data_IF_504723347575
#
_entry.id   IF_504723347575
#
_cell.length_a   1.000
_cell.length_b   1.000
_cell.length_c   1.000
_cell.angle_alpha   90.00
_cell.angle_beta   90.00
_cell.angle_gamma   90.00
#
_symmetry.space_group_name_H-M   'P 1'
#
loop_
_entity.id
_entity.type
_entity.pdbx_description
1 polymer ?
#
# COMPACT_ATOMS: atom_id res chain seq x y z
N UNK A 1 -18.23 39.54 -7.13
CA UNK A 1 -19.52 38.16 -6.44
C UNK A 1 -18.50 37.38 -6.50
N UNK A 2 -18.00 36.86 -5.40
CA UNK A 2 -17.79 35.54 -5.32
C UNK A 2 -19.24 35.05 -4.82
N UNK A 3 -19.45 33.57 -4.82
CA UNK A 3 -20.29 32.85 -4.33
C UNK A 3 -19.66 31.27 -4.08
N UNK A 4 -19.50 31.88 -2.46
CA UNK A 4 -18.92 30.42 -1.61
C UNK A 4 -20.02 29.51 -2.20
N UNK A 5 -19.53 28.29 -2.13
CA UNK A 5 -20.80 26.84 -2.05
C UNK A 5 -21.35 27.03 -0.74
N UNK A 6 -22.56 27.08 -0.30
CA UNK A 6 -23.11 26.38 1.07
C UNK A 6 -22.79 25.07 1.47
N UNK A 7 -22.02 25.33 2.43
CA UNK A 7 -21.27 23.80 2.92
C UNK A 7 -22.54 23.31 3.65
N UNK A 8 -23.55 22.39 2.88
CA UNK A 8 -25.22 21.82 3.61
C UNK A 8 -24.70 21.09 4.64
N UNK A 9 -24.14 21.72 6.18
CA UNK A 9 -23.71 20.68 7.34
C UNK A 9 -25.06 20.15 7.59
N UNK A 10 -25.07 18.60 7.55
CA UNK A 10 -26.27 17.91 7.78
C UNK A 10 -25.91 18.39 9.56
N UNK A 11 -26.84 18.52 10.57
CA UNK A 11 -26.74 18.80 11.72
C UNK A 11 -26.53 16.94 11.79
N UNK A 12 -25.76 16.37 12.87
CA UNK A 12 -25.43 15.13 13.33
C UNK A 12 -26.88 14.95 14.33
N UNK A 13 -27.58 13.82 14.33
CA UNK A 13 -28.40 12.72 14.98
C UNK A 13 -28.17 13.40 16.63
N UNK A 14 -28.97 13.78 17.14
CA UNK A 14 -28.96 13.61 18.59
C UNK A 14 -28.66 12.37 19.27
N UNK A 15 -27.52 12.87 20.11
CA UNK A 15 -26.73 10.72 20.35
C UNK A 15 -27.99 10.67 21.35
N UNK A 16 -28.18 11.26 22.47
CA UNK A 16 -29.26 10.78 23.44
C UNK A 16 -30.28 10.11 22.98
N UNK A 17 -31.13 10.71 21.85
CA UNK A 17 -32.30 9.97 21.33
C UNK A 17 -31.99 8.51 20.32
N UNK A 18 -30.96 8.92 19.80
CA UNK A 18 -30.35 7.40 19.16
C UNK A 18 -30.15 6.43 19.97
N UNK A 19 -29.03 6.30 20.97
CA UNK A 19 -28.90 5.73 22.22
C UNK A 19 -30.35 5.05 22.62
N UNK A 20 -30.97 6.12 23.11
CA UNK A 20 -32.57 5.72 23.79
C UNK A 20 -32.92 5.11 22.81
N UNK A 21 -33.69 4.98 21.54
CA UNK A 21 -34.16 4.27 20.69
C UNK A 21 -33.59 2.84 20.47
N UNK A 22 -32.69 2.50 20.07
CA UNK A 22 -31.31 1.18 20.17
C UNK A 22 -31.41 0.30 21.74
N UNK A 23 -31.52 1.18 22.82
CA UNK A 23 -31.48 0.98 24.48
C UNK A 23 -33.06 0.08 24.36
N UNK A 24 -34.51 0.84 23.98
CA UNK A 24 -35.50 0.50 23.63
C UNK A 24 -36.11 -0.76 22.63
N UNK A 25 -34.82 -1.18 21.42
CA UNK A 25 -34.83 -2.15 20.42
C UNK A 25 -34.34 -3.22 21.36
N UNK A 26 -33.40 -3.24 22.08
CA UNK A 26 -32.59 -4.13 22.72
C UNK A 26 -33.43 -4.59 23.88
N UNK A 27 -33.53 -3.89 24.85
CA UNK A 27 -34.84 -4.39 26.24
C UNK A 27 -36.13 -5.44 25.15
N UNK A 28 -36.47 -4.60 24.11
CA UNK A 28 -38.03 -5.41 23.67
C UNK A 28 -37.50 -6.81 22.78
N UNK A 29 -36.27 -6.66 21.97
CA UNK A 29 -35.54 -8.05 21.77
C UNK A 29 -35.56 -9.21 22.73
N UNK A 30 -34.54 -8.87 24.02
CA UNK A 30 -34.27 -9.37 25.09
C UNK A 30 -35.58 -9.96 25.63
N UNK A 31 -36.93 -9.16 25.96
CA UNK A 31 -38.23 -9.47 26.36
C UNK A 31 -38.88 -10.39 25.23
N UNK A 32 -38.82 -10.37 24.37
CA UNK A 32 -39.33 -11.27 23.41
C UNK A 32 -38.70 -12.86 23.36
N UNK A 33 -37.36 -12.82 23.20
CA UNK A 33 -36.81 -14.20 23.41
C UNK A 33 -37.01 -14.83 24.62
N UNK A 34 -37.54 -14.27 26.34
CA UNK A 34 -38.04 -14.35 27.21
C UNK A 34 -39.03 -15.43 26.97
N UNK A 35 -39.95 -15.27 25.95
CA UNK A 35 -40.98 -15.80 25.90
C UNK A 35 -41.23 -16.50 24.43
N UNK A 36 -40.06 -16.83 24.47
CA UNK A 36 -39.73 -18.39 23.32
C UNK A 36 -39.91 -19.60 24.16
N UNK A 37 -40.92 -20.14 23.52
CA UNK A 37 -41.05 -21.18 23.88
C UNK A 37 -40.16 -22.33 23.72
N UNK A 38 -39.19 -23.48 24.51
CA UNK A 38 -38.56 -24.54 24.03
C UNK A 38 -39.02 -25.67 24.09
N UNK A 39 -39.13 -26.22 22.95
CA UNK A 39 -39.61 -27.53 22.56
C UNK A 39 -39.12 -28.76 23.65
N UNK A 40 -39.40 -29.72 24.31
CA UNK A 40 -39.55 -30.59 25.12
C UNK A 40 -39.07 -31.84 23.91
N UNK A 41 -37.81 -32.52 24.23
CA UNK A 41 -37.30 -33.92 23.60
C UNK A 41 -37.51 -34.71 24.16
N UNK A 42 -38.37 -35.78 23.65
CA UNK A 42 -38.55 -37.40 24.10
C UNK A 42 -37.70 -38.12 23.04
N UNK A 43 -37.38 -39.36 24.19
CA UNK A 43 -36.30 -40.17 23.22
C UNK A 43 -37.32 -41.09 22.31
N UNK A 44 -37.15 -41.26 21.23
CA UNK A 44 -37.72 -42.24 20.28
C UNK A 44 -37.67 -43.84 20.50
N UNK A 45 -38.10 -45.31 20.25
CA UNK A 45 -37.94 -46.50 20.17
C UNK A 45 -36.75 -46.70 20.12
N UNK A 46 -36.23 -46.13 18.76
CA UNK A 46 -35.26 -46.37 18.45
C UNK A 46 -34.04 -45.48 18.69
N UNK A 47 -34.08 -44.46 19.51
CA UNK A 47 -33.11 -44.18 20.64
C UNK A 47 -32.49 -42.48 20.09
N UNK A 48 -33.35 -42.17 18.73
CA UNK A 48 -32.97 -41.10 18.04
C UNK A 48 -33.90 -40.13 19.61
N UNK A 49 -33.37 -38.78 19.97
CA UNK A 49 -34.50 -37.62 19.89
C UNK A 49 -35.11 -36.83 19.45
N UNK A 50 -36.46 -36.80 19.72
CA UNK A 50 -37.38 -36.40 18.90
C UNK A 50 -38.22 -34.45 19.68
N UNK A 51 -38.91 -34.03 19.55
CA UNK A 51 -39.67 -33.29 19.75
C UNK A 51 -40.88 -33.96 20.09
N UNK A 52 -41.30 -33.76 21.96
CA UNK A 52 -42.57 -34.09 22.40
C UNK A 52 -43.38 -33.53 21.90
N UNK A 53 -44.26 -33.41 20.88
CA UNK A 53 -45.23 -32.38 20.63
C UNK A 53 -46.57 -32.57 21.48
N UNK A 54 -46.86 -33.48 21.96
CA UNK A 54 -47.78 -33.91 23.20
C UNK A 54 -47.15 -33.14 24.50
N UNK A 55 -46.36 -32.88 24.91
CA UNK A 55 -45.57 -32.29 26.58
C UNK A 55 -45.70 -30.99 25.80
N UNK A 56 -46.15 -30.05 27.23
CA UNK A 56 -45.66 -28.56 27.06
C UNK A 56 -44.59 -28.11 27.05
N UNK A 57 -44.21 -27.47 26.27
CA UNK A 57 -42.70 -26.77 26.33
C UNK A 57 -42.10 -26.22 27.37
N UNK A 58 -40.71 -26.46 27.70
CA UNK A 58 -39.97 -25.45 28.91
C UNK A 58 -39.67 -24.23 28.19
N UNK A 59 -39.56 -23.64 29.03
CA UNK A 59 -39.01 -22.20 28.97
C UNK A 59 -37.82 -21.89 28.14
N UNK A 60 -37.71 -21.03 27.16
CA UNK A 60 -36.16 -21.29 26.63
C UNK A 60 -35.15 -20.60 27.63
N UNK A 61 -33.82 -21.21 27.52
CA UNK A 61 -32.92 -20.93 27.84
C UNK A 61 -32.06 -19.17 27.57
N UNK A 62 -32.94 -18.66 28.73
CA UNK A 62 -32.60 -17.19 28.24
C UNK A 62 -31.36 -16.64 28.46
N UNK A 63 -30.23 -17.22 29.39
CA UNK A 63 -29.13 -17.08 29.49
C UNK A 63 -28.22 -17.10 28.32
N UNK A 64 -28.43 -18.44 27.76
CA UNK A 64 -27.96 -18.53 26.26
C UNK A 64 -27.79 -18.18 25.49
N UNK A 65 -29.46 -17.08 25.29
CA UNK A 65 -29.39 -16.54 24.17
C UNK A 65 -28.70 -15.08 24.31
N UNK A 66 -28.84 -14.56 25.80
CA UNK A 66 -28.00 -13.41 25.81
C UNK A 66 -26.82 -13.75 25.66
N UNK A 67 -26.15 -14.81 26.12
CA UNK A 67 -24.36 -14.61 26.01
C UNK A 67 -24.01 -15.29 24.54
N UNK A 68 -24.81 -15.68 23.60
CA UNK A 68 -24.97 -15.68 22.33
C UNK A 68 -25.07 -14.57 21.81
N UNK A 69 -25.81 -13.53 21.95
CA UNK A 69 -26.31 -12.21 21.39
C UNK A 69 -25.16 -11.50 21.79
N UNK A 70 -24.42 -11.42 22.68
CA UNK A 70 -23.31 -10.80 23.17
C UNK A 70 -21.75 -11.00 22.49
N UNK A 71 -21.75 -12.73 22.38
CA UNK A 71 -20.70 -12.94 21.84
C UNK A 71 -21.03 -12.38 19.95
N UNK A 72 -22.03 -12.51 19.44
CA UNK A 72 -22.13 -12.11 18.05
C UNK A 72 -21.56 -11.02 17.88
N UNK A 73 -22.45 -9.79 18.87
CA UNK A 73 -22.35 -8.46 18.64
C UNK A 73 -20.59 -8.07 18.93
N UNK A 74 -19.93 -8.49 19.92
CA UNK A 74 -18.18 -8.65 20.16
C UNK A 74 -18.06 -8.87 19.22
N UNK A 75 -18.24 -10.07 17.95
CA UNK A 75 -17.62 -10.43 17.02
C UNK A 75 -17.60 -9.89 16.02
N UNK A 76 -18.68 -9.35 15.83
CA UNK A 76 -19.30 -8.27 14.24
C UNK A 76 -18.14 -6.79 14.89
N UNK A 77 -17.84 -6.53 16.05
CA UNK A 77 -17.18 -5.29 16.11
C UNK A 77 -15.24 -5.65 16.11
N UNK A 78 -15.18 -6.92 16.15
CA UNK A 78 -13.97 -7.44 16.19
C UNK A 78 -13.00 -7.29 17.30
N UNK A 79 -13.89 -7.62 18.13
CA UNK A 79 -13.81 -8.53 19.74
C UNK A 79 -13.79 -8.20 20.77
N UNK A 80 -13.98 -8.80 22.03
CA UNK A 80 -14.13 -7.97 23.00
C UNK A 80 -13.40 -6.68 23.73
N UNK A 81 -12.17 -6.45 23.39
CA UNK A 81 -11.73 -5.35 23.53
C UNK A 81 -12.24 -4.14 22.87
N UNK A 82 -12.42 -4.28 21.61
CA UNK A 82 -12.80 -3.17 20.86
C UNK A 82 -14.33 -3.16 21.45
N UNK A 83 -15.53 -3.75 21.20
CA UNK A 83 -16.70 -3.69 22.18
C UNK A 83 -16.87 -2.95 23.48
N UNK A 84 -15.66 -3.19 24.30
CA UNK A 84 -15.61 -2.47 25.46
C UNK A 84 -14.86 -1.10 25.30
N UNK A 85 -13.76 -1.06 24.45
CA UNK A 85 -13.23 0.68 24.55
C UNK A 85 -14.02 1.48 24.58
N UNK A 86 -15.18 1.71 24.88
CA UNK A 86 -15.80 3.45 25.53
C UNK A 86 -15.31 3.51 26.98
N UNK A 87 -15.39 2.60 27.93
CA UNK A 87 -15.17 2.45 29.23
C UNK A 87 -14.57 1.53 29.41
N UNK A 88 -13.15 0.81 29.32
CA UNK A 88 -12.45 -0.31 29.65
C UNK A 88 -12.29 -0.64 30.94
N UNK A 89 -12.51 0.21 31.90
CA UNK A 89 -12.46 -0.02 33.55
C UNK A 89 -13.71 0.05 34.07
N UNK A 90 -14.63 0.08 33.68
CA UNK A 90 -16.15 0.13 34.34
C UNK A 90 -16.61 -1.52 34.65
N UNK A 91 -17.28 -1.24 35.70
CA UNK A 91 -17.52 -2.39 36.58
C UNK A 91 -18.46 -3.55 35.37
N UNK A 92 -19.36 -2.72 34.84
CA UNK A 92 -20.04 -3.53 33.98
C UNK A 92 -19.39 -3.46 32.50
N UNK A 93 -17.85 -3.13 32.23
CA UNK A 93 -17.09 -3.44 31.05
C UNK A 93 -16.47 -5.23 31.57
N UNK A 94 -16.54 -5.06 32.89
CA UNK A 94 -15.25 -6.19 33.83
C UNK A 94 -16.71 -7.50 33.44
N UNK A 95 -17.64 -7.00 34.20
CA UNK A 95 -18.73 -8.01 34.05
C UNK A 95 -19.24 -8.88 32.53
N UNK A 96 -19.68 -8.04 31.43
CA UNK A 96 -19.38 -8.22 30.32
C UNK A 96 -18.24 -9.17 29.73
N UNK A 97 -16.89 -8.78 29.92
CA UNK A 97 -15.87 -9.23 29.87
C UNK A 97 -16.00 -10.64 30.05
N UNK A 98 -16.06 -11.04 31.46
CA UNK A 98 -15.86 -12.40 32.08
C UNK A 98 -17.07 -13.47 31.32
N UNK A 99 -18.50 -12.43 31.30
CA UNK A 99 -19.77 -13.12 30.27
C UNK A 99 -18.83 -13.97 29.01
N UNK A 100 -18.35 -13.13 27.85
CA UNK A 100 -17.87 -13.23 27.08
C UNK A 100 -16.70 -14.48 26.63
N UNK A 101 -15.83 -14.10 27.75
CA UNK A 101 -14.87 -15.02 27.90
C UNK A 101 -15.30 -16.78 28.46
N UNK A 102 -16.48 -16.44 29.26
CA UNK A 102 -17.12 -17.39 29.44
C UNK A 102 -17.80 -18.51 28.49
N UNK A 103 -18.16 -18.02 27.72
CA UNK A 103 -19.00 -17.96 26.43
C UNK A 103 -18.37 -18.46 25.04
N UNK A 104 -16.84 -17.73 24.74
CA UNK A 104 -16.47 -18.29 24.07
C UNK A 104 -14.74 -18.40 24.18
N UNK A 105 -14.73 -18.62 25.43
CA UNK A 105 -12.81 -19.06 25.63
C UNK A 105 -12.21 -18.12 25.77
N UNK A 106 -11.03 -18.40 26.93
CA UNK A 106 -10.07 -17.38 27.53
C UNK A 106 -9.37 -16.52 26.73
N UNK A 107 -9.36 -16.80 25.37
CA UNK A 107 -8.51 -15.99 24.13
C UNK A 107 -9.03 -15.52 23.06
N UNK A 108 -11.05 -15.86 23.45
CA UNK A 108 -11.83 -15.68 22.62
C UNK A 108 -11.53 -16.67 21.31
N UNK A 109 -11.14 -17.72 21.77
CA UNK A 109 -10.78 -18.68 20.50
C UNK A 109 -11.81 -19.84 19.41
N UNK A 110 -13.48 -19.02 20.04
CA UNK A 110 -14.45 -19.41 19.00
C UNK A 110 -15.52 -18.04 19.13
N UNK A 111 -14.88 -16.94 19.44
CA UNK A 111 -15.42 -15.65 19.02
C UNK A 111 -16.20 -15.53 17.06
N UNK A 112 -15.13 -16.07 16.30
CA UNK A 112 -15.61 -16.17 15.30
C UNK A 112 -17.09 -16.92 14.80
N UNK A 113 -17.21 -17.98 15.67
CA UNK A 113 -18.55 -18.89 15.55
C UNK A 113 -19.81 -17.94 15.29
N UNK A 114 -19.78 -16.94 16.30
CA UNK A 114 -20.85 -16.12 16.29
C UNK A 114 -20.96 -14.54 15.87
N UNK A 115 -19.88 -14.98 14.44
CA UNK A 115 -20.13 -13.69 13.71
C UNK A 115 -20.92 -13.64 12.78
N UNK A 116 -21.73 -12.28 12.64
CA UNK A 116 -23.13 -12.15 11.67
C UNK A 116 -22.80 -10.97 10.57
N UNK A 117 -22.21 -10.45 10.78
CA UNK A 117 -21.24 -9.24 9.52
C UNK A 117 -20.35 -9.90 8.79
N UNK A 118 -20.33 -9.89 7.68
CA UNK A 118 -18.69 -10.17 6.62
C UNK A 118 -17.27 -9.66 7.57
N UNK A 119 -16.73 -9.81 7.22
CA UNK A 119 -15.29 -9.99 7.38
C UNK A 119 -14.58 -9.17 6.30
N UNK A 120 -14.24 -7.83 6.32
CA UNK A 120 -13.31 -6.94 5.31
C UNK A 120 -11.88 -6.65 6.18
N UNK A 121 -11.13 -7.17 4.59
CA UNK A 121 -9.42 -7.49 5.17
C UNK A 121 -8.84 -6.85 4.32
N UNK A 122 -8.04 -5.66 4.52
CA UNK A 122 -7.44 -4.44 3.71
C UNK A 122 -5.88 -5.15 3.73
N UNK A 123 -5.13 -5.58 2.94
CA UNK A 123 -3.74 -6.30 2.77
C UNK A 123 -2.80 -5.04 1.90
N UNK A 124 -2.04 -3.96 2.99
CA UNK A 124 -1.52 -3.32 2.55
C UNK A 124 0.16 -4.33 2.68
N UNK A 125 0.82 -4.04 1.04
CA UNK A 125 1.47 -5.07 0.68
C UNK A 125 2.89 -4.81 1.36
N UNK A 126 3.14 -3.58 1.45
CA UNK A 126 4.09 -3.09 1.72
C UNK A 126 4.35 -3.10 3.46
N UNK A 127 2.98 -3.00 4.06
CA UNK A 127 3.46 -2.89 5.52
C UNK A 127 4.24 -4.87 5.97
N UNK A 128 3.47 -6.11 5.10
CA UNK A 128 3.58 -6.80 4.89
C UNK A 128 5.23 -7.51 4.65
N UNK A 129 5.59 -6.66 3.95
CA UNK A 129 7.15 -6.94 3.51
C UNK A 129 8.08 -6.87 4.36
N UNK A 130 7.77 -6.44 5.32
CA UNK A 130 8.96 -6.07 6.46
C UNK A 130 9.32 -7.50 7.35
N UNK A 131 8.20 -8.31 7.27
CA UNK A 131 7.90 -9.19 8.19
C UNK A 131 8.56 -10.69 7.49
N UNK A 132 8.52 -10.77 6.23
CA UNK A 132 8.66 -11.82 5.15
C UNK A 132 8.92 -11.73 4.02
N UNK A 133 8.88 -10.62 3.58
CA UNK A 133 8.73 -10.03 1.69
C UNK A 133 10.37 -9.46 1.81
N UNK A 134 11.06 -9.18 2.71
CA UNK A 134 12.62 -8.59 3.24
C UNK A 134 13.40 -8.87 2.37
N UNK A 135 13.47 -10.18 1.90
CA UNK A 135 14.57 -11.14 1.04
C UNK A 135 14.25 -10.50 -0.33
N UNK A 136 12.70 -9.78 -1.08
CA UNK A 136 12.23 -9.34 -2.05
C UNK A 136 13.16 -7.93 -2.50
N UNK A 137 12.90 -7.46 -1.27
CA UNK A 137 13.47 -5.95 -1.27
C UNK A 137 14.73 -5.75 -1.20
N UNK A 138 15.60 -6.73 -0.65
CA UNK A 138 16.42 -6.71 -0.87
C UNK A 138 17.08 -7.33 -2.47
N UNK A 139 16.87 -8.13 -2.92
CA UNK A 139 16.94 -8.39 -4.17
C UNK A 139 16.46 -7.36 -5.08
N UNK A 140 15.54 -6.29 -4.88
CA UNK A 140 15.37 -5.49 -5.74
C UNK A 140 16.24 -4.21 -5.90
N UNK A 141 16.74 -3.72 -4.34
CA UNK A 141 17.66 -2.66 -3.78
C UNK A 141 18.90 -3.24 -4.28
N UNK A 142 18.97 -4.36 -4.45
CA UNK A 142 20.30 -5.05 -5.09
C UNK A 142 20.30 -4.39 -7.08
N UNK A 143 19.65 -4.55 -7.89
CA UNK A 143 18.60 -4.39 -9.06
C UNK A 143 19.15 -2.65 -9.03
N UNK A 144 18.67 -2.03 -8.15
CA UNK A 144 18.85 -0.90 -8.26
C UNK A 144 20.01 -0.36 -8.28
N UNK A 145 21.14 -1.03 -7.59
CA UNK A 145 22.14 -0.64 -7.13
C UNK A 145 22.76 -1.02 -8.84
N UNK A 146 22.66 -1.77 -9.07
CA UNK A 146 23.53 -2.23 -10.42
C UNK A 146 23.38 -1.58 -11.52
N UNK A 147 21.85 -1.02 -11.57
CA UNK A 147 21.29 0.18 -12.67
C UNK A 147 22.01 1.39 -12.33
N UNK A 148 22.41 1.78 -11.18
CA UNK A 148 23.14 3.03 -10.69
C UNK A 148 24.57 2.50 -10.90
N UNK A 149 24.91 2.00 -10.64
CA UNK A 149 26.60 1.46 -11.23
C UNK A 149 26.56 1.74 -13.01
N UNK A 150 25.27 0.96 -13.46
CA UNK A 150 25.82 1.34 -15.15
C UNK A 150 25.65 2.55 -15.58
N UNK A 151 25.10 3.55 -14.76
CA UNK A 151 25.01 5.13 -15.10
C UNK A 151 26.19 5.59 -14.83
N UNK A 152 26.59 5.14 -13.29
CA UNK A 152 28.14 5.31 -13.07
C UNK A 152 29.71 5.13 -14.09
N UNK A 153 29.24 4.19 -14.92
CA UNK A 153 30.40 3.73 -15.65
C UNK A 153 29.85 4.18 -17.11
N UNK A 154 28.70 4.69 -17.40
CA UNK A 154 28.61 5.20 -18.55
C UNK A 154 29.17 6.89 -18.63
N UNK A 155 28.83 7.19 -17.74
CA UNK A 155 29.19 9.01 -16.83
C UNK A 155 30.70 8.72 -17.40
N UNK A 156 31.21 8.01 -16.54
CA UNK A 156 33.17 7.24 -17.00
C UNK A 156 33.47 6.98 -17.94
N UNK A 157 32.81 6.29 -18.73
CA UNK A 157 33.02 6.03 -20.12
C UNK A 157 32.94 6.91 -21.59
N UNK A 158 32.03 8.29 -20.92
CA UNK A 158 31.57 9.67 -21.87
C UNK A 158 32.86 10.19 -21.96
N UNK A 159 33.74 10.11 -21.15
CA UNK A 159 35.46 10.94 -21.09
C UNK A 159 34.95 11.95 -21.52
N UNK A 160 33.68 12.82 -21.05
CA UNK A 160 33.54 14.33 -22.17
C UNK A 160 34.72 15.33 -21.10
N UNK A 161 35.88 15.49 -21.87
CA UNK A 161 36.43 16.91 -21.28
C UNK A 161 35.33 18.52 -21.64
N UNK A 162 34.98 18.87 -21.05
CA UNK A 162 34.12 19.75 -21.85
C UNK A 162 35.07 21.02 -21.98
N UNK A 163 36.20 21.36 -20.83
CA UNK A 163 36.89 22.39 -21.24
C UNK A 163 38.17 22.15 -22.35
N UNK A 164 37.98 20.77 -22.60
CA UNK A 164 38.86 20.59 -24.17
C UNK A 164 37.96 21.00 -25.59
N UNK A 165 36.42 21.09 -25.31
CA UNK A 165 35.61 21.62 -26.48
C UNK A 165 34.80 22.50 -26.22
N UNK A 166 35.00 23.05 -25.27
CA UNK A 166 34.14 24.69 -25.23
C UNK A 166 34.86 25.09 -24.30
N UNK A 167 34.51 26.44 -24.47
CA UNK A 167 34.42 28.06 -23.55
C UNK A 167 33.90 28.08 -22.30
N UNK A 168 33.96 27.74 -20.93
CA UNK A 168 32.57 28.14 -20.04
C UNK A 168 33.13 29.30 -19.47
N UNK A 169 31.68 29.85 -19.44
CA UNK A 169 32.11 30.91 -18.81
C UNK A 169 30.85 31.15 -17.52
N UNK A 170 31.13 31.66 -16.29
CA UNK A 170 30.50 31.47 -15.15
C UNK A 170 29.85 33.18 -15.40
N UNK A 171 28.65 33.23 -14.67
CA UNK A 171 27.93 34.11 -14.41
C UNK A 171 28.13 34.89 -13.17
N UNK A 172 27.95 36.22 -13.16
CA UNK A 172 28.53 37.13 -11.78
C UNK A 172 27.55 37.45 -10.97
N UNK A 173 27.60 37.90 -10.10
CA UNK A 173 25.99 38.50 -9.02
C UNK A 173 26.13 39.60 -9.76
N UNK A 174 26.80 40.32 -10.95
CA UNK A 174 26.19 41.28 -11.71
C UNK A 174 25.29 41.10 -13.10
N UNK A 175 25.54 39.83 -13.18
CA UNK A 175 25.14 39.13 -14.55
C UNK A 175 25.95 39.21 -15.79
N UNK A 176 27.00 39.48 -15.58
CA UNK A 176 27.92 39.65 -16.70
C UNK A 176 28.70 38.06 -16.73
N UNK A 177 29.00 37.86 -17.68
CA UNK A 177 30.10 35.88 -17.93
C UNK A 177 31.58 36.74 -17.46
N UNK A 178 32.25 35.70 -17.36
CA UNK A 178 33.46 35.73 -17.36
C UNK A 178 34.00 34.37 -17.24
N UNK A 179 35.01 34.44 -18.52
CA UNK A 179 35.51 32.95 -19.03
C UNK A 179 36.42 32.35 -17.50
N UNK A 180 36.25 30.53 -17.68
CA UNK A 180 36.81 30.81 -16.81
C UNK A 180 38.55 29.66 -17.12
N UNK A 181 38.59 30.15 -18.47
CA UNK A 181 39.50 29.98 -19.12
C UNK A 181 40.37 31.54 -19.56
N UNK A 182 41.62 31.20 -19.23
CA UNK A 182 41.95 33.24 -20.24
C UNK A 182 42.37 33.24 -21.50
N UNK A 183 42.44 31.92 -21.52
CA UNK A 183 42.45 32.27 -23.77
C UNK A 183 41.24 32.41 -24.46
N UNK A 184 40.46 32.14 -23.50
CA UNK A 184 38.88 32.08 -24.02
C UNK A 184 38.43 33.69 -24.59
N UNK A 185 37.84 33.76 -25.66
CA UNK A 185 37.08 35.12 -26.30
C UNK A 185 36.47 35.71 -25.40
N UNK A 186 36.09 37.35 -25.20
CA UNK A 186 35.12 38.24 -24.18
C UNK A 186 33.81 37.51 -24.24
N UNK A 187 33.52 37.54 -23.75
CA UNK A 187 31.82 36.62 -23.67
C UNK A 187 30.95 37.97 -24.94
N UNK A 188 30.27 37.27 -25.95
CA UNK A 188 29.32 37.89 -26.71
C UNK A 188 28.31 36.98 -27.49
N UNK A 189 27.11 37.92 -26.75
CA UNK A 189 25.82 37.33 -27.02
C UNK A 189 25.48 36.59 -28.44
N UNK A 190 26.28 37.24 -29.45
CA UNK A 190 26.00 36.74 -31.16
C UNK A 190 26.92 35.92 -31.04
N UNK A 191 28.18 34.95 -30.76
CA UNK A 191 28.90 33.89 -30.79
C UNK A 191 27.75 33.14 -30.12
N UNK A 192 27.71 33.03 -28.89
CA UNK A 192 26.69 32.84 -28.61
C UNK A 192 25.99 31.97 -29.23
N UNK A 193 24.32 32.46 -29.20
CA UNK A 193 24.08 32.42 -30.24
C UNK A 193 23.99 31.21 -31.46
N UNK A 194 25.05 31.68 -32.11
CA UNK A 194 25.62 31.10 -33.37
C UNK A 194 26.18 29.28 -32.79
N UNK A 195 26.40 29.11 -31.85
CA UNK A 195 26.40 28.05 -31.45
C UNK A 195 25.28 27.24 -30.56
N UNK A 196 24.43 28.02 -30.87
CA UNK A 196 23.47 27.15 -30.62
C UNK A 196 22.86 25.97 -31.91
N UNK A 197 22.37 24.65 -31.40
CA UNK A 197 21.82 24.08 -32.04
C UNK A 197 20.47 24.52 -32.82
N UNK A 198 20.87 24.70 -34.54
CA UNK A 198 19.79 25.32 -35.04
C UNK A 198 18.51 24.03 -35.60
N UNK A 199 18.42 23.08 -34.82
CA UNK A 199 17.56 22.18 -35.13
C UNK A 199 16.66 22.31 -33.72
N UNK A 200 16.97 23.07 -32.77
CA UNK A 200 15.76 23.41 -31.51
C UNK A 200 14.71 24.35 -31.91
N UNK A 201 13.66 24.11 -31.43
CA UNK A 201 12.70 25.21 -31.73
C UNK A 201 13.15 26.85 -31.45
N UNK A 202 12.60 27.71 -32.03
CA UNK A 202 13.04 29.26 -31.53
C UNK A 202 12.81 29.78 -30.27
N UNK A 203 11.48 29.49 -29.86
CA UNK A 203 11.11 29.17 -28.59
C UNK A 203 12.16 28.56 -27.08
N UNK A 204 12.79 27.33 -27.94
CA UNK A 204 13.85 27.05 -26.66
C UNK A 204 15.21 28.14 -26.71
N UNK A 205 15.61 28.50 -27.38
CA UNK A 205 16.53 29.53 -27.64
C UNK A 205 16.67 30.62 -27.16
N UNK A 206 15.36 31.27 -27.22
CA UNK A 206 14.95 32.55 -26.16
C UNK A 206 14.14 32.15 -24.85
N UNK A 207 13.96 31.26 -24.37
CA UNK A 207 13.69 30.65 -23.19
C UNK A 207 15.57 30.28 -22.52
N UNK A 208 16.46 29.71 -23.09
CA UNK A 208 17.38 29.56 -22.89
C UNK A 208 18.22 31.11 -22.54
N UNK A 209 17.91 32.08 -23.28
CA UNK A 209 18.61 33.31 -23.40
C UNK A 209 18.13 34.11 -22.64
N UNK A 210 16.54 34.16 -22.28
CA UNK A 210 15.93 34.81 -20.80
C UNK A 210 16.53 34.20 -19.34
N UNK A 211 16.51 32.91 -19.83
CA UNK A 211 17.57 32.12 -18.43
C UNK A 211 18.45 32.60 -18.22
N UNK A 212 19.74 33.04 -18.86
CA UNK A 212 21.09 33.41 -19.15
C UNK A 212 21.17 34.86 -18.27
N UNK A 213 20.05 35.66 -18.89
CA UNK A 213 19.97 37.64 -18.82
C UNK A 213 19.50 37.37 -17.21
N UNK A 214 18.27 36.83 -17.13
CA UNK A 214 17.80 37.22 -16.26
C UNK A 214 17.02 35.66 -14.75
N UNK A 215 17.01 34.69 -15.20
CA UNK A 215 17.08 33.88 -15.31
C UNK A 215 18.22 32.78 -13.59
N UNK A 216 18.03 31.87 -13.73
CA UNK A 216 18.49 30.74 -12.59
C UNK A 216 19.74 30.11 -13.48
N UNK A 217 20.21 30.45 -14.21
CA UNK A 217 20.96 29.95 -15.33
C UNK A 217 22.89 30.70 -14.69
N UNK A 218 24.14 29.51 -14.26
CA UNK A 218 24.85 29.89 -12.98
C UNK A 218 26.17 30.46 -14.23
N UNK A 219 26.04 29.74 -15.86
CA UNK A 219 27.15 30.01 -17.00
C UNK A 219 26.64 29.73 -18.21
N UNK A 220 27.21 29.63 -19.18
CA UNK A 220 27.06 29.43 -20.47
C UNK A 220 28.22 29.06 -20.88
N UNK A 221 27.90 28.26 -22.17
CA UNK A 221 29.68 27.31 -22.92
C UNK A 221 29.44 28.28 -24.42
N UNK A 222 30.30 28.43 -24.87
CA UNK A 222 30.48 28.61 -26.36
C UNK A 222 31.78 27.19 -27.07
N UNK A 223 31.19 26.52 -28.45
CA UNK A 223 32.48 25.84 -28.77
C UNK A 223 33.24 26.62 -28.87
N UNK A 224 34.70 26.11 -28.91
CA UNK A 224 35.95 26.68 -29.13
C UNK A 224 36.19 26.48 -30.80
N UNK A 225 35.48 25.85 -31.70
CA UNK A 225 35.63 25.88 -33.20
C UNK A 225 34.35 25.14 -33.65
N UNK A 226 33.48 25.32 -34.37
CA UNK A 226 32.19 24.55 -35.00
C UNK A 226 32.74 23.37 -35.56
N UNK A 227 33.79 22.97 -35.42
CA UNK A 227 34.04 21.10 -35.66
C UNK A 227 33.91 20.58 -34.58
N UNK A 228 34.91 21.45 -32.94
CA UNK A 228 34.72 20.51 -32.08
C UNK A 228 33.31 21.11 -30.98
N UNK A 229 32.33 21.73 -31.58
CA UNK A 229 31.11 21.96 -31.41
C UNK A 229 30.51 20.50 -31.87
N UNK A 230 30.42 20.23 -32.86
CA UNK A 230 29.81 18.98 -33.62
C UNK A 230 30.48 17.84 -32.86
N UNK A 231 31.40 17.66 -32.35
CA UNK A 231 31.95 16.53 -32.01
C UNK A 231 31.47 16.04 -30.58
N UNK A 232 31.14 17.80 -29.78
CA UNK A 232 31.12 17.39 -28.34
C UNK A 232 29.52 16.99 -28.44
N UNK A 233 29.10 17.53 -29.63
CA UNK A 233 27.21 17.19 -29.86
C UNK A 233 27.23 15.97 -29.68
N UNK A 234 28.41 14.88 -30.73
CA UNK A 234 27.91 13.29 -31.01
C UNK A 234 28.22 12.87 -29.71
N UNK A 235 29.32 13.07 -28.68
CA UNK A 235 29.84 12.34 -27.93
C UNK A 235 28.77 12.47 -26.85
N UNK A 236 28.40 13.89 -26.85
CA UNK A 236 26.88 14.22 -26.16
C UNK A 236 25.73 13.13 -26.06
N UNK A 237 25.23 13.07 -27.24
CA UNK A 237 24.14 12.48 -28.34
C UNK A 237 24.67 10.55 -27.95
N UNK A 238 25.91 9.97 -28.34
CA UNK A 238 26.04 9.03 -27.83
C UNK A 238 26.28 9.00 -26.51
N UNK A 239 26.63 9.25 -25.43
CA UNK A 239 26.33 9.47 -24.25
C UNK A 239 24.91 9.57 -23.51
N UNK A 240 23.81 10.09 -24.27
CA UNK A 240 22.41 10.12 -23.72
C UNK A 240 21.83 8.87 -24.42
N UNK A 241 22.70 8.39 -25.40
CA UNK A 241 22.02 7.11 -26.01
C UNK A 241 21.89 6.00 -25.03
N UNK A 242 23.60 6.23 -24.46
CA UNK A 242 23.79 5.06 -23.62
C UNK A 242 22.64 4.83 -22.63
N UNK A 243 23.01 6.27 -22.26
CA UNK A 243 22.14 6.58 -20.83
C UNK A 243 20.19 6.27 -21.05
N UNK A 244 19.73 6.62 -21.89
CA UNK A 244 18.86 5.88 -22.47
C UNK A 244 18.27 4.76 -22.24
N UNK A 245 19.15 3.75 -22.42
CA UNK A 245 18.73 2.62 -22.36
C UNK A 245 19.21 2.05 -20.99
N UNK A 246 19.84 2.54 -20.35
CA UNK A 246 19.22 2.23 -18.71
C UNK A 246 18.42 2.86 -17.87
N UNK A 247 17.75 3.87 -18.73
CA UNK A 247 16.37 4.26 -18.22
C UNK A 247 15.65 3.71 -18.14
N UNK A 248 15.69 3.35 -19.71
CA UNK A 248 14.42 2.56 -20.14
C UNK A 248 14.51 0.40 -19.25
N UNK A 249 15.74 0.73 -18.55
CA UNK A 249 15.88 -0.83 -17.85
C UNK A 249 15.46 -0.89 -16.51
N UNK A 250 15.40 0.15 -15.71
CA UNK A 250 15.15 0.96 -14.41
C UNK A 250 13.55 1.34 -14.73
N UNK A 251 12.79 1.79 -15.52
CA UNK A 251 11.58 2.20 -16.02
C UNK A 251 10.89 0.48 -15.75
N UNK A 252 11.55 -0.23 -16.59
CA UNK A 252 10.80 -1.80 -16.28
C UNK A 252 11.03 -3.04 -15.33
N UNK A 253 12.16 -2.58 -14.69
CA UNK A 253 12.37 -2.82 -13.19
C UNK A 253 11.07 -2.51 -11.96
N UNK A 254 11.07 -1.19 -12.27
CA UNK A 254 9.86 -0.50 -11.43
C UNK A 254 8.56 -1.12 -11.83
N UNK A 255 8.21 -1.16 -13.03
CA UNK A 255 6.82 -2.16 -13.58
C UNK A 255 6.93 -3.37 -13.09
N UNK A 256 8.19 -4.25 -13.34
CA UNK A 256 7.84 -5.81 -12.50
C UNK A 256 7.92 -5.41 -11.22
N UNK A 257 8.35 -4.69 -10.25
CA UNK A 257 8.36 -4.80 -9.19
C UNK A 257 7.12 -4.66 -8.76
N UNK A 258 6.21 -3.37 -9.19
CA UNK A 258 4.90 -3.50 -8.67
C UNK A 258 4.02 -4.85 -9.39
N UNK A 259 3.68 -5.60 -10.88
CA UNK A 259 4.23 -6.39 -11.14
C UNK A 259 3.78 -7.84 -10.09
N UNK A 260 5.23 -8.12 -9.67
CA UNK A 260 5.07 -9.10 -8.75
C UNK A 260 4.32 -8.55 -7.26
N UNK A 261 4.65 -7.25 -7.18
CA UNK A 261 3.77 -6.95 -5.91
C UNK A 261 2.53 -7.23 -5.56
N UNK A 262 1.54 -6.91 -7.06
CA UNK A 262 0.31 -6.72 -6.94
C UNK A 262 0.32 -8.44 -7.12
N UNK A 263 0.86 -9.32 -7.86
CA UNK A 263 0.16 -10.55 -8.33
C UNK A 263 0.62 -11.20 -6.83
N UNK A 264 1.73 -10.87 -5.96
CA UNK A 264 1.73 -11.51 -4.35
C UNK A 264 0.21 -11.79 -3.64
N UNK A 265 0.18 -9.91 -3.54
CA UNK A 265 -0.93 -9.54 -2.82
C UNK A 265 -2.19 -10.14 -3.53
N UNK A 266 -2.66 -10.37 -4.27
CA UNK A 266 -3.01 -11.26 -5.31
C UNK A 266 -3.89 -12.74 -4.83
N UNK A 267 -2.23 -13.70 -4.52
CA UNK A 267 -2.13 -15.05 -3.71
C UNK A 267 -2.31 -14.80 -2.72
N UNK A 268 -2.03 -13.86 -1.78
CA UNK A 268 -2.34 -13.96 -0.21
C UNK A 268 -3.78 -13.91 -0.15
N UNK A 269 -4.63 -12.98 -1.16
CA UNK A 269 -6.09 -12.68 -1.22
C UNK A 269 -6.87 -13.77 -1.51
N UNK A 270 -6.32 -15.15 -2.44
CA UNK A 270 -6.46 -16.06 -2.56
C UNK A 270 -6.72 -17.13 -1.46
N UNK A 271 -6.01 -16.57 -0.94
CA UNK A 271 -5.50 -17.96 0.25
C UNK A 271 -6.13 -17.26 1.01
N UNK A 272 -5.72 -16.48 1.49
CA UNK A 272 -6.65 -15.97 3.24
C UNK A 272 -8.25 -16.08 3.10
N UNK A 273 -9.26 -15.81 1.47
CA UNK A 273 -10.15 -16.24 1.31
C UNK A 273 -10.72 -17.63 1.28
N UNK A 274 -9.49 -18.38 0.65
CA UNK A 274 -9.86 -19.66 0.44
C UNK A 274 -9.41 -20.40 2.22
N UNK A 275 -8.71 -20.20 3.24
CA UNK A 275 -8.63 -20.61 4.37
C UNK A 275 -9.82 -20.33 5.52
N UNK A 276 -10.16 -19.10 5.15
CA UNK A 276 -11.52 -18.65 5.41
C UNK A 276 -12.66 -19.49 5.48
N UNK A 277 -13.08 -19.90 4.05
CA UNK A 277 -13.53 -20.68 3.46
C UNK A 277 -14.05 -21.38 4.02
N UNK A 278 -12.77 -22.77 4.48
CA UNK A 278 -12.31 -24.05 5.44
C UNK A 278 -12.39 -23.81 6.35
N UNK A 279 -12.67 -22.96 6.81
CA UNK A 279 -12.70 -22.53 8.91
C UNK A 279 -13.84 -22.94 9.23
N UNK A 280 -14.20 -24.50 9.72
CA UNK A 280 -15.23 -24.80 11.07
C UNK A 280 -15.99 -23.59 11.54
N UNK A 281 -17.29 -23.03 11.51
CA UNK A 281 -18.16 -22.52 12.32
C UNK A 281 -17.69 -20.71 12.07
N UNK A 282 -16.90 -20.32 10.83
CA UNK A 282 -17.03 -19.33 10.36
C UNK A 282 -17.88 -19.01 9.27
N UNK A 283 -19.49 -18.82 9.18
CA UNK A 283 -20.44 -19.08 7.97
C UNK A 283 -20.72 -17.96 7.41
N UNK A 284 -19.63 -16.46 7.60
CA UNK A 284 -19.99 -15.17 6.95
C UNK A 284 -18.76 -14.81 6.03
N UNK A 285 -18.98 -14.28 4.94
CA UNK A 285 -18.24 -14.05 3.79
C UNK A 285 -16.74 -13.15 4.21
N UNK A 286 -15.64 -13.98 3.88
CA UNK A 286 -14.46 -13.08 4.64
C UNK A 286 -13.88 -12.33 2.70
N UNK A 287 -13.99 -10.89 3.19
CA UNK A 287 -13.90 -9.81 1.78
C UNK A 287 -11.97 -9.57 1.50
N UNK A 288 -11.63 -9.37 0.86
CA UNK A 288 -10.20 -9.28 0.92
C UNK A 288 -9.84 -7.81 -0.34
N UNK A 289 -9.30 -6.83 0.39
CA UNK A 289 -8.97 -5.90 -0.89
C UNK A 289 -7.46 -5.78 -0.57
N UNK A 290 -6.65 -5.85 -1.57
CA UNK A 290 -5.05 -5.72 -1.75
C UNK A 290 -5.18 -3.97 -2.45
N UNK A 291 -4.23 -3.53 -1.22
CA UNK A 291 -3.85 -2.11 -1.87
C UNK A 291 -2.07 -2.39 -1.84
N UNK A 292 -1.44 -2.08 -2.94
CA UNK A 292 -0.30 -2.02 -3.68
C UNK A 292 0.26 -0.76 -3.60
N UNK A 293 -0.61 0.68 -3.33
CA UNK A 293 -0.36 2.43 -3.89
C UNK A 293 0.22 3.13 -2.30
N UNK A 294 -0.55 2.10 -1.53
CA UNK A 294 -0.72 3.04 -0.29
C UNK A 294 0.59 2.87 0.67
N UNK A 295 1.71 3.62 0.64
CA UNK A 295 3.12 3.18 1.42
C UNK A 295 2.95 3.81 2.72
N UNK A 296 3.08 2.37 3.72
CA UNK A 296 2.49 3.35 5.40
C UNK A 296 4.00 2.41 5.89
N UNK A 297 5.13 2.30 5.49
CA UNK A 297 6.05 2.02 6.34
C UNK A 297 6.62 2.72 7.09
N UNK A 298 6.56 2.10 8.52
CA UNK A 298 7.05 3.14 9.48
C UNK A 298 6.07 3.10 10.33
N UNK A 299 4.95 2.92 10.33
CA UNK A 299 3.63 2.55 10.90
C UNK A 299 3.68 1.39 11.57
N UNK A 300 4.94 0.74 11.98
CA UNK A 300 5.04 -0.38 12.85
C UNK A 300 4.56 -0.06 14.22
N UNK A 301 3.28 -0.77 14.15
CA UNK A 301 2.74 -0.97 15.38
C UNK A 301 1.85 -1.35 14.91
N UNK A 302 1.24 -2.66 14.17
CA UNK A 302 0.42 -3.77 14.19
C UNK A 302 0.18 -3.64 16.03
N UNK A 303 -0.85 -2.78 16.54
CA UNK A 303 -1.14 -2.54 17.50
C UNK A 303 -1.54 -4.05 18.18
N UNK A 304 -1.10 -3.78 19.88
CA UNK A 304 -0.65 -5.31 20.03
C UNK A 304 -1.73 -5.84 20.32
N UNK A 305 -3.15 -5.34 20.34
CA UNK A 305 -4.08 -6.23 20.11
C UNK A 305 -4.77 -6.95 18.45
N UNK A 306 -3.93 -6.54 17.42
CA UNK A 306 -3.88 -7.01 16.25
C UNK A 306 -3.50 -8.96 15.86
N UNK A 307 -2.56 -9.29 17.02
CA UNK A 307 -1.98 -10.43 17.03
C UNK A 307 -2.76 -11.30 17.55
N UNK A 308 -3.94 -12.13 18.12
CA UNK A 308 -4.53 -12.51 18.63
C UNK A 308 -6.50 -12.18 17.79
N UNK A 309 -6.81 -11.54 16.59
CA UNK A 309 -7.59 -11.59 16.08
C UNK A 309 -7.54 -12.76 14.96
N UNK A 310 -9.12 -12.85 14.29
CA UNK A 310 -9.22 -14.38 13.18
C UNK A 310 -8.31 -13.57 12.16
N UNK A 311 -8.63 -11.96 11.57
CA UNK A 311 -8.21 -11.47 10.41
C UNK A 311 -6.16 -11.64 10.22
N UNK A 312 -5.55 -11.39 12.02
CA UNK A 312 -4.48 -11.69 12.05
C UNK A 312 -4.24 -13.07 11.61
N UNK A 313 -4.44 -13.51 12.06
CA UNK A 313 -4.32 -15.34 11.47
C UNK A 313 -4.21 -15.91 10.79
N UNK A 314 -5.16 -15.70 10.20
CA UNK A 314 -5.58 -15.84 8.46
C UNK A 314 -4.67 -15.06 7.49
N UNK A 315 -4.16 -13.89 7.87
CA UNK A 315 -2.73 -12.87 7.25
C UNK A 315 -2.01 -13.87 7.45
N UNK A 316 -1.19 -14.32 8.60
CA UNK A 316 0.01 -14.92 9.11
C UNK A 316 -0.28 -15.84 8.42
N UNK A 317 -1.49 -16.96 8.74
CA UNK A 317 -0.93 -18.38 8.11
C UNK A 317 -0.79 -17.96 6.33
N UNK A 318 -1.48 -17.49 5.72
CA UNK A 318 -1.36 -17.20 4.55
C UNK A 318 -0.04 -16.15 4.04
N UNK A 319 0.52 -15.39 4.65
CA UNK A 319 2.00 -14.82 4.68
C UNK A 319 2.71 -16.09 4.68
N UNK A 320 2.82 -17.02 5.49
CA UNK A 320 3.72 -18.45 5.58
C UNK A 320 3.57 -19.12 4.25
N UNK A 321 2.35 -19.27 3.95
CA UNK A 321 2.17 -20.81 2.76
C UNK A 321 2.27 -20.21 1.32
N UNK A 322 2.45 -18.84 1.44
CA UNK A 322 2.22 -18.09 -0.39
C UNK A 322 3.71 -17.70 -0.50
N UNK A 323 4.13 -18.25 -1.91
CA UNK A 323 5.36 -18.17 -1.94
C UNK A 323 5.62 -16.19 -2.41
N UNK A 324 6.64 -16.19 -1.97
CA UNK A 324 7.00 -14.47 -2.09
C UNK A 324 7.45 -14.04 -3.36
N UNK A 325 7.69 -12.60 -4.18
CA UNK A 325 8.73 -12.68 -5.23
C UNK A 325 9.94 -12.85 -4.61
N UNK A 326 11.01 -12.77 -3.82
CA UNK A 326 12.10 -13.79 -3.71
C UNK A 326 12.30 -15.21 -3.76
N UNK A 327 11.01 -15.99 -4.24
CA UNK A 327 10.99 -17.08 -4.65
C UNK A 327 11.18 -18.03 -5.90
N UNK A 328 10.66 -16.17 -6.60
CA UNK A 328 11.37 -16.24 -8.26
C UNK A 328 12.15 -16.71 -9.32
N UNK A 329 12.26 -17.71 -9.65
CA UNK A 329 13.66 -18.20 -9.98
C UNK A 329 14.69 -17.07 -10.45
N UNK A 330 15.70 -16.48 -10.35
CA UNK A 330 16.83 -15.51 -10.83
C UNK A 330 16.46 -13.99 -10.00
N UNK A 331 17.63 -13.32 -9.93
CA UNK A 331 16.96 -11.93 -9.92
C UNK A 331 16.31 -11.42 -10.30
N UNK A 332 16.06 -10.17 -10.05
CA UNK A 332 14.67 -9.20 -10.77
C UNK A 332 15.53 -8.50 -12.03
N UNK A 333 16.57 -8.39 -12.05
CA UNK A 333 17.44 -8.28 -13.22
C UNK A 333 17.48 -9.31 -14.62
N UNK A 334 17.72 -10.39 -13.78
CA UNK A 334 17.78 -11.46 -14.52
C UNK A 334 16.53 -12.08 -15.50
N UNK A 335 15.90 -11.72 -14.57
CA UNK A 335 14.45 -12.35 -15.08
C UNK A 335 13.96 -11.11 -16.22
N UNK A 336 14.11 -9.74 -16.39
CA UNK A 336 13.98 -9.14 -17.60
C UNK A 336 14.92 -9.36 -18.43
N UNK A 337 15.76 -9.71 -18.18
CA UNK A 337 17.04 -10.24 -19.56
C UNK A 337 17.12 -11.32 -20.20
N UNK A 338 16.19 -12.12 -19.38
CA UNK A 338 15.51 -13.38 -20.28
C UNK A 338 14.57 -13.41 -21.20
N UNK A 339 13.36 -12.28 -20.31
CA UNK A 339 12.23 -11.76 -20.87
C UNK A 339 12.57 -11.09 -22.64
N UNK A 340 13.61 -10.25 -22.41
CA UNK A 340 14.12 -9.53 -23.82
C UNK A 340 14.05 -10.99 -24.71
N UNK A 341 15.12 -11.60 -24.47
CA UNK A 341 15.79 -12.65 -24.93
C UNK A 341 14.75 -14.30 -25.54
N UNK A 342 13.83 -13.91 -25.19
CA UNK A 342 12.28 -14.74 -25.82
C UNK A 342 11.90 -13.42 -26.91
N UNK A 343 11.86 -12.48 -26.85
CA UNK A 343 10.44 -11.73 -28.00
C UNK A 343 11.52 -11.80 -29.09
N UNK A 344 12.93 -12.11 -29.12
CA UNK A 344 13.54 -11.85 -30.55
C UNK A 344 14.16 -12.99 -31.20
N UNK A 345 13.66 -14.42 -30.93
CA UNK A 345 13.50 -15.61 -31.37
C UNK A 345 11.96 -16.26 -32.10
#
# INVERSE_FOLDING_TARGET
MSSTPEETTVPAPKYHAVYQAKLADAIRVLTDAAHIPRPRLRRTEDGKWVEDTMAAPDQTDWAEFVTLALAGAAANIGGIDAILNGRPAAWEAEGVRQLLLSTVGADETRLWEHRTEPIEITLYIDELVVDRVYEAVEQYNAAEAEINRRYEVADAASGIDHDHYLWLYDRTGSGDFVSRDPEAPAWAWDEWRAGLDQKEPAKFHRELEESLQDGWATGAAIPKTPELGAEHDRLTAEHEARCAVIANLEEQLQQQRVHEWTAYGEALKARIETMAAAMPGLDVPVHVTVDVETYRMGTASRQEGFWDSLESRLIDAAVMDTPTPADLPGAPLERLERVHFREED
#
